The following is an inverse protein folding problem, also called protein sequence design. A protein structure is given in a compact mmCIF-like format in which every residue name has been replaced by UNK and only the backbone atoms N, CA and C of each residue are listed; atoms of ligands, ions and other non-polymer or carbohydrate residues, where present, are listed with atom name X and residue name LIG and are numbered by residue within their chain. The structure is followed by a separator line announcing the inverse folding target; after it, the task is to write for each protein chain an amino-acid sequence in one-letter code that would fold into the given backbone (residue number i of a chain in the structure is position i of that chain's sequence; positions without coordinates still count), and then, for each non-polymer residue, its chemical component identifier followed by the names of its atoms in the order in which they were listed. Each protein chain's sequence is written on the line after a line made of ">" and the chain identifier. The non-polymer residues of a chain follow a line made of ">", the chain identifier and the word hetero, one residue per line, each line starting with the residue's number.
data_IF_238902979933
#
_entry.id   IF_238902979933
#
_cell.length_a   1.000
_cell.length_b   1.000
_cell.length_c   1.000
_cell.angle_alpha   90.00
_cell.angle_beta   90.00
_cell.angle_gamma   90.00
#
_symmetry.space_group_name_H-M   'P 1'
#
loop_
_entity.id
_entity.type
_entity.pdbx_description
1 polymer ?
#
# COMPACT_ATOMS: atom_id res chain seq x y z
N UNK A 1 17.41 -30.93 38.13
CA UNK A 1 18.81 -30.63 37.47
C UNK A 1 18.25 -30.42 36.08
N UNK A 2 18.71 -29.76 35.18
CA UNK A 2 18.38 -28.73 34.23
C UNK A 2 18.72 -30.28 32.84
N UNK A 3 18.05 -30.14 32.33
CA UNK A 3 17.83 -30.90 31.16
C UNK A 3 18.31 -29.84 29.54
N UNK A 4 19.48 -30.37 29.43
CA UNK A 4 20.39 -29.43 28.51
C UNK A 4 19.19 -29.37 27.17
N UNK A 5 19.05 -28.53 26.17
CA UNK A 5 18.93 -28.91 24.85
C UNK A 5 19.52 -28.05 24.02
N UNK A 6 20.31 -29.40 23.76
CA UNK A 6 21.44 -29.24 22.19
C UNK A 6 20.33 -28.67 21.06
N UNK A 7 20.37 -27.53 20.51
CA UNK A 7 19.99 -27.54 19.62
C UNK A 7 20.99 -27.92 18.01
N UNK A 8 20.49 -28.86 17.61
CA UNK A 8 21.57 -29.35 16.80
C UNK A 8 21.26 -28.37 15.10
N UNK A 9 21.74 -27.52 15.45
CA UNK A 9 22.65 -26.75 13.50
C UNK A 9 23.31 -26.03 14.47
N UNK A 10 24.93 -25.95 14.41
CA UNK A 10 25.92 -25.51 14.66
C UNK A 10 26.30 -24.04 13.53
N UNK A 11 25.25 -22.91 13.79
CA UNK A 11 25.49 -21.83 12.80
C UNK A 11 25.50 -20.88 14.14
N UNK A 12 27.02 -20.53 13.85
CA UNK A 12 27.42 -19.12 14.46
C UNK A 12 26.70 -17.99 15.03
N UNK A 13 26.01 -17.69 15.63
CA UNK A 13 25.50 -16.20 15.72
C UNK A 13 26.59 -15.20 15.35
N UNK A 14 27.10 -14.95 14.11
CA UNK A 14 27.55 -13.70 13.75
C UNK A 14 26.05 -12.92 12.97
N UNK A 15 26.47 -11.89 13.81
CA UNK A 15 25.36 -10.86 13.63
C UNK A 15 24.03 -10.63 12.36
N UNK A 16 23.21 -10.47 13.14
CA UNK A 16 21.97 -10.21 12.89
C UNK A 16 22.48 -8.43 12.77
N UNK A 17 23.10 -7.68 11.84
CA UNK A 17 23.33 -6.50 11.86
C UNK A 17 21.87 -5.81 11.49
N UNK A 18 21.24 -5.61 12.41
CA UNK A 18 20.22 -4.58 12.32
C UNK A 18 20.83 -3.73 11.51
N UNK A 19 20.48 -3.87 10.10
CA UNK A 19 20.19 -2.64 9.31
C UNK A 19 18.93 -1.67 9.51
N UNK A 20 18.78 -1.09 10.70
CA UNK A 20 18.61 0.03 10.54
C UNK A 20 18.43 1.27 9.67
N UNK A 21 18.52 0.95 8.23
CA UNK A 21 18.63 2.32 7.20
C UNK A 21 17.96 3.25 8.28
N UNK A 22 18.91 4.33 8.29
CA UNK A 22 18.03 5.34 8.93
C UNK A 22 17.39 5.71 7.98
N UNK A 23 15.73 6.19 7.65
CA UNK A 23 15.21 6.91 6.62
C UNK A 23 15.89 8.47 6.88
N UNK A 24 16.81 8.54 5.46
CA UNK A 24 17.56 9.15 4.89
C UNK A 24 18.72 9.21 4.24
N UNK A 25 19.35 7.73 4.01
CA UNK A 25 20.42 7.20 2.93
C UNK A 25 19.72 6.90 1.86
N UNK A 26 19.79 7.70 1.31
CA UNK A 26 19.09 8.49 -0.26
C UNK A 26 21.05 7.51 -1.00
N UNK A 27 21.07 6.71 -1.81
CA UNK A 27 22.01 6.01 -2.49
C UNK A 27 23.52 6.44 -1.93
N UNK A 28 23.95 4.96 -1.70
CA UNK A 28 25.25 5.17 -1.52
C UNK A 28 26.05 5.96 -3.06
N UNK A 29 25.94 6.68 -3.78
CA UNK A 29 26.71 7.29 -4.93
C UNK A 29 28.06 6.60 -4.40
N UNK A 30 28.76 5.87 -4.67
CA UNK A 30 30.20 5.67 -4.66
C UNK A 30 30.26 6.65 -5.75
N UNK A 31 30.97 7.73 -5.28
CA UNK A 31 31.54 8.66 -6.56
C UNK A 31 32.98 8.17 -6.67
N UNK A 32 33.24 7.55 -8.16
CA UNK A 32 34.28 7.56 -8.45
C UNK A 32 35.51 8.45 -8.18
N UNK A 33 36.08 8.40 -7.55
CA UNK A 33 37.25 9.52 -6.71
C UNK A 33 37.95 10.17 -7.84
N UNK A 34 37.80 9.21 -9.28
CA UNK A 34 38.54 9.67 -10.56
C UNK A 34 37.85 10.85 -10.84
N UNK A 35 36.12 11.07 -10.92
CA UNK A 35 35.49 11.85 -11.41
C UNK A 35 35.36 13.28 -10.89
N UNK A 36 35.40 12.90 -9.33
CA UNK A 36 35.21 14.37 -8.95
C UNK A 36 36.69 15.21 -8.42
N UNK A 37 37.86 14.21 -8.74
CA UNK A 37 39.22 14.95 -8.89
C UNK A 37 39.36 15.56 -10.68
N UNK A 38 38.98 14.79 -11.22
CA UNK A 38 38.65 15.85 -12.97
C UNK A 38 38.36 16.66 -13.08
N UNK A 39 36.77 16.87 -12.56
CA UNK A 39 35.75 17.71 -12.51
C UNK A 39 36.77 18.94 -11.64
N UNK A 40 37.37 19.20 -10.84
CA UNK A 40 37.90 19.78 -9.49
C UNK A 40 39.36 20.19 -10.21
N UNK A 41 39.54 19.66 -11.52
CA UNK A 41 41.35 19.96 -11.93
C UNK A 41 40.44 21.33 -13.65
N UNK A 42 39.73 20.50 -13.93
CA UNK A 42 39.22 21.25 -15.05
C UNK A 42 38.23 22.58 -14.38
N UNK A 43 37.59 22.98 -13.40
CA UNK A 43 37.17 24.13 -12.72
C UNK A 43 37.93 24.76 -12.32
N UNK A 44 39.35 24.54 -11.49
CA UNK A 44 40.54 25.19 -11.58
C UNK A 44 41.53 25.69 -12.49
N UNK A 45 41.58 24.40 -14.07
CA UNK A 45 42.00 25.14 -15.03
C UNK A 45 41.46 26.55 -15.25
N UNK A 46 40.04 26.46 -15.87
CA UNK A 46 38.88 27.29 -16.08
C UNK A 46 39.01 28.49 -15.48
N UNK A 47 39.27 28.28 -14.15
CA UNK A 47 39.31 29.34 -13.02
C UNK A 47 40.75 30.50 -13.03
N UNK A 48 41.57 29.46 -13.37
CA UNK A 48 42.96 29.80 -13.56
C UNK A 48 42.83 30.60 -15.46
N UNK A 49 42.91 30.47 -15.87
CA UNK A 49 42.51 30.96 -18.01
C UNK A 49 41.69 32.18 -17.54
N UNK A 50 40.63 32.28 -16.84
CA UNK A 50 39.85 33.28 -16.57
C UNK A 50 40.54 34.26 -15.81
N UNK A 51 41.52 34.18 -15.03
CA UNK A 51 42.21 35.22 -14.08
C UNK A 51 43.21 35.79 -15.56
N UNK A 52 44.04 34.92 -15.59
CA UNK A 52 44.98 35.09 -17.03
C UNK A 52 44.87 35.77 -18.43
N UNK A 53 44.08 35.13 -18.84
CA UNK A 53 43.55 35.68 -20.20
C UNK A 53 42.35 36.58 -20.23
N UNK A 54 42.45 37.73 -20.51
CA UNK A 54 41.39 39.21 -20.72
C UNK A 54 40.45 38.21 -21.70
N UNK A 55 41.08 37.92 -23.03
CA UNK A 55 40.48 38.18 -24.37
C UNK A 55 39.47 36.89 -24.47
N UNK A 56 39.24 36.25 -23.56
CA UNK A 56 38.62 34.76 -23.62
C UNK A 56 37.50 35.09 -22.72
N UNK A 57 37.39 36.09 -21.47
CA UNK A 57 36.37 35.97 -20.24
C UNK A 57 35.08 35.87 -20.63
N UNK A 58 34.63 36.21 -21.67
CA UNK A 58 33.04 36.57 -21.73
C UNK A 58 32.78 34.84 -22.39
N UNK A 59 33.08 34.36 -23.11
CA UNK A 59 33.38 32.64 -24.02
C UNK A 59 33.15 31.61 -22.54
N UNK A 60 34.27 32.37 -21.50
CA UNK A 60 34.23 31.48 -20.20
C UNK A 60 33.04 31.66 -19.38
N UNK A 61 32.53 32.53 -19.36
CA UNK A 61 31.54 33.43 -18.52
C UNK A 61 30.19 32.71 -19.23
N UNK A 62 29.73 33.17 -20.08
CA UNK A 62 29.32 32.26 -20.97
C UNK A 62 28.80 30.66 -20.50
N UNK A 63 30.40 30.19 -20.87
CA UNK A 63 30.34 28.58 -20.89
C UNK A 63 29.81 27.96 -18.93
N UNK A 64 30.23 28.98 -18.38
CA UNK A 64 30.18 28.53 -16.66
C UNK A 64 28.67 28.71 -16.31
N UNK A 65 28.15 29.79 -17.00
CA UNK A 65 26.71 30.03 -16.65
C UNK A 65 25.79 28.95 -16.93
N UNK A 66 26.26 28.45 -18.15
CA UNK A 66 25.43 27.57 -19.38
C UNK A 66 25.55 26.68 -19.10
N UNK A 67 27.00 26.02 -18.66
CA UNK A 67 26.90 24.62 -17.99
C UNK A 67 26.23 24.47 -16.49
N UNK A 68 26.11 25.46 -15.95
CA UNK A 68 25.80 25.65 -14.55
C UNK A 68 24.14 25.39 -14.33
N UNK A 69 23.72 26.26 -14.77
CA UNK A 69 21.57 26.40 -15.54
C UNK A 69 21.70 25.02 -15.88
N UNK A 70 22.52 23.67 -17.47
CA UNK A 70 22.45 22.76 -17.15
C UNK A 70 22.68 21.52 -16.46
N UNK A 71 23.38 22.05 -15.34
CA UNK A 71 23.68 21.30 -14.35
C UNK A 71 22.92 21.13 -13.39
N UNK A 72 22.19 22.34 -13.13
CA UNK A 72 21.18 22.55 -12.02
C UNK A 72 19.73 22.05 -12.70
N UNK A 73 19.34 22.19 -14.02
CA UNK A 73 18.29 21.53 -14.28
C UNK A 73 18.65 19.78 -14.61
N UNK A 74 19.48 19.14 -15.12
CA UNK A 74 20.02 17.88 -14.83
C UNK A 74 19.39 17.67 -13.20
N UNK A 75 20.45 18.31 -12.11
CA UNK A 75 19.82 17.98 -11.05
C UNK A 75 18.74 17.36 -10.59
N UNK A 76 17.27 18.55 -10.53
CA UNK A 76 16.38 18.93 -10.43
C UNK A 76 15.86 17.76 -11.65
N UNK A 77 15.58 17.53 -12.40
CA UNK A 77 15.38 15.94 -13.06
C UNK A 77 15.83 14.88 -12.00
N UNK A 78 16.90 14.54 -12.43
CA UNK A 78 17.14 13.22 -11.28
C UNK A 78 16.48 12.98 -9.96
N UNK A 79 16.58 14.31 -9.97
CA UNK A 79 15.98 14.40 -8.10
C UNK A 79 14.45 13.29 -8.05
N UNK A 80 13.53 14.69 -9.03
CA UNK A 80 12.65 14.04 -9.24
C UNK A 80 12.45 12.76 -9.70
N UNK A 81 12.93 12.23 -10.25
CA UNK A 81 12.71 10.77 -10.85
C UNK A 81 13.16 10.03 -9.38
N UNK A 82 14.20 10.24 -8.94
CA UNK A 82 14.18 9.72 -7.70
C UNK A 82 13.70 9.72 -6.61
N UNK A 83 12.89 10.75 -6.44
CA UNK A 83 11.10 10.56 -5.41
C UNK A 83 10.46 9.99 -6.06
N UNK A 84 10.13 9.73 -7.06
CA UNK A 84 9.26 9.05 -8.00
C UNK A 84 9.28 7.33 -7.34
N UNK A 85 10.44 7.17 -7.93
CA UNK A 85 10.84 5.95 -7.70
C UNK A 85 10.68 5.75 -6.12
N UNK A 86 11.21 6.19 -5.11
CA UNK A 86 10.91 6.15 -3.73
C UNK A 86 9.31 6.27 -2.82
N UNK A 87 8.83 7.05 -3.72
CA UNK A 87 7.45 6.94 -3.40
C UNK A 87 6.30 6.04 -4.10
N UNK A 88 6.76 5.21 -5.49
CA UNK A 88 6.18 3.86 -5.87
C UNK A 88 6.70 2.66 -5.33
N UNK A 89 8.05 2.63 -4.57
CA UNK A 89 8.44 1.42 -3.71
C UNK A 89 7.99 1.84 -2.18
N UNK A 90 7.50 2.89 -1.82
CA UNK A 90 6.91 3.07 -0.38
C UNK A 90 5.23 2.64 -0.24
N UNK A 91 4.79 3.01 -1.86
CA UNK A 91 3.35 2.42 -1.59
C UNK A 91 2.96 0.84 -2.14
N UNK A 92 4.09 0.32 -2.74
CA UNK A 92 4.16 -1.15 -2.71
C UNK A 92 4.30 -1.81 -1.13
N UNK A 93 5.52 -1.16 -0.55
CA UNK A 93 5.71 -1.66 0.48
C UNK A 93 4.61 -1.43 1.50
N UNK A 94 3.95 -0.29 1.41
CA UNK A 94 2.87 -0.53 2.74
C UNK A 94 1.65 -1.59 1.95
N UNK A 95 1.33 -1.64 0.59
CA UNK A 95 0.58 -2.56 0.24
C UNK A 95 0.83 -3.94 0.26
N UNK A 96 2.26 -4.39 0.31
CA UNK A 96 2.53 -5.95 0.58
C UNK A 96 2.50 -5.88 2.34
N UNK A 97 2.74 -4.75 3.03
CA UNK A 97 2.47 -4.72 5.10
C UNK A 97 0.87 -5.09 5.00
N UNK A 98 -0.02 -4.55 4.19
CA UNK A 98 -1.10 -4.75 4.74
C UNK A 98 -1.93 -5.88 4.12
N UNK A 99 -1.35 -6.65 2.63
CA UNK A 99 -1.79 -7.74 2.74
C UNK A 99 -0.94 -8.87 3.69
N UNK A 100 0.00 -8.60 4.28
CA UNK A 100 0.87 -9.20 5.40
C UNK A 100 0.19 -9.85 6.56
N UNK A 101 -0.45 -8.07 6.98
CA UNK A 101 -1.68 -8.32 8.38
C UNK A 101 -2.81 -8.94 8.03
N UNK A 102 -3.21 -8.55 6.71
CA UNK A 102 -4.26 -9.59 6.42
C UNK A 102 -4.25 -11.18 6.04
N UNK A 103 -3.12 -11.52 5.83
CA UNK A 103 -3.02 -12.84 6.32
C UNK A 103 -2.45 -13.60 7.68
N UNK A 104 -2.12 -12.29 7.71
CA UNK A 104 -1.64 -13.01 9.93
C UNK A 104 -2.98 -12.93 10.53
N UNK A 105 -4.06 -11.93 10.35
CA UNK A 105 -5.24 -12.90 10.43
C UNK A 105 -5.97 -14.34 10.49
N UNK A 106 -5.63 -14.58 8.91
CA UNK A 106 -6.03 -15.90 8.82
C UNK A 106 -5.09 -17.23 9.56
N UNK A 107 -3.89 -16.80 9.29
CA UNK A 107 -2.67 -17.91 10.21
C UNK A 107 -3.12 -17.89 11.40
N UNK A 108 -3.29 -16.75 12.43
CA UNK A 108 -3.93 -16.53 13.93
C UNK A 108 -5.27 -17.31 14.00
N UNK A 109 -6.00 -17.30 13.17
CA UNK A 109 -7.76 -18.06 13.06
C UNK A 109 -7.25 -19.59 13.04
N UNK A 110 -6.16 -19.74 12.19
CA UNK A 110 -5.81 -21.37 11.70
C UNK A 110 -4.59 -22.07 12.91
N UNK A 111 -4.05 -20.96 13.48
CA UNK A 111 -3.08 -21.49 14.53
C UNK A 111 -3.74 -22.77 15.30
N UNK A 112 -2.49 -23.75 15.71
CA UNK A 112 -3.33 -24.50 16.74
C UNK A 112 -3.72 -24.74 17.89
N UNK A 113 -3.53 -23.31 18.82
CA UNK A 113 -3.81 -22.82 19.87
C UNK A 113 -5.63 -22.27 20.06
N UNK A 114 -5.95 -21.86 18.49
CA UNK A 114 -7.50 -22.08 18.11
C UNK A 114 -8.02 -23.20 17.73
N UNK A 115 -7.36 -24.84 17.85
CA UNK A 115 -8.05 -25.79 17.25
C UNK A 115 -9.29 -25.83 18.43
N UNK A 116 -9.17 -25.63 19.44
CA UNK A 116 -10.25 -25.86 20.36
C UNK A 116 -11.27 -24.87 20.57
N UNK A 117 -10.84 -23.83 20.14
CA UNK A 117 -11.78 -23.08 20.35
C UNK A 117 -12.92 -22.75 19.18
N UNK A 118 -12.24 -23.23 17.54
CA UNK A 118 -12.97 -23.49 16.74
C UNK A 118 -13.76 -24.89 16.80
N UNK A 119 -13.73 -25.80 17.65
CA UNK A 119 -14.15 -26.95 17.79
C UNK A 119 -15.65 -26.87 18.54
N UNK A 120 -15.36 -26.00 19.69
CA UNK A 120 -16.16 -25.50 20.68
C UNK A 120 -17.34 -24.82 19.64
N UNK A 121 -16.63 -23.80 18.94
CA UNK A 121 -17.33 -22.62 18.16
C UNK A 121 -18.08 -23.37 16.83
N UNK A 122 -17.91 -24.35 16.32
CA UNK A 122 -18.40 -25.40 15.61
C UNK A 122 -19.82 -25.88 16.21
N UNK A 123 -19.72 -26.50 17.57
CA UNK A 123 -21.05 -27.14 18.45
C UNK A 123 -21.84 -26.15 19.13
N UNK A 124 -21.49 -24.62 19.02
CA UNK A 124 -22.32 -24.19 19.51
C UNK A 124 -23.16 -23.36 18.09
N UNK A 125 -22.26 -22.96 16.67
CA UNK A 125 -23.41 -22.86 15.38
C UNK A 125 -24.30 -24.01 15.11
N UNK A 126 -23.93 -25.43 14.99
CA UNK A 126 -24.99 -26.76 14.56
C UNK A 126 -25.77 -26.47 15.77
N UNK A 127 -25.90 -25.99 17.02
CA UNK A 127 -27.14 -25.55 17.66
C UNK A 127 -27.96 -24.28 17.74
N UNK A 128 -27.19 -23.52 16.80
CA UNK A 128 -27.53 -21.95 16.91
C UNK A 128 -28.49 -22.22 15.35
N UNK A 129 -28.63 -23.12 14.54
CA UNK A 129 -28.57 -23.03 13.01
C UNK A 129 -30.28 -23.55 13.66
N UNK A 130 -30.25 -24.50 14.19
CA UNK A 130 -31.98 -24.71 14.92
C UNK A 130 -33.18 -23.92 15.69
N UNK A 131 -32.17 -23.27 16.52
CA UNK A 131 -33.34 -21.85 17.16
C UNK A 131 -33.31 -20.79 16.75
N UNK A 132 -34.83 -20.41 17.11
CA UNK A 132 -35.71 -19.29 16.96
C UNK A 132 -34.43 -17.73 17.37
N UNK A 133 -34.85 -16.63 17.37
CA UNK A 133 -33.92 -15.75 18.02
C UNK A 133 -34.13 -15.41 19.02
N UNK A 134 -35.39 -15.75 19.93
CA UNK A 134 -35.21 -15.76 21.01
C UNK A 134 -34.51 -16.49 22.21
N UNK A 135 -34.46 -17.79 21.39
CA UNK A 135 -34.18 -19.22 21.46
C UNK A 135 -32.29 -18.66 21.72
N UNK A 136 -32.21 -18.56 20.52
CA UNK A 136 -30.10 -17.81 20.66
C UNK A 136 -30.00 -17.49 21.49
N UNK A 137 -30.52 -16.58 22.44
CA UNK A 137 -30.27 -15.40 23.42
C UNK A 137 -30.47 -15.94 24.43
N UNK A 138 -30.64 -16.92 24.69
CA UNK A 138 -31.43 -18.00 26.40
C UNK A 138 -29.85 -18.91 25.98
N UNK A 139 -30.43 -19.60 24.84
CA UNK A 139 -28.92 -20.67 24.87
C UNK A 139 -27.30 -20.02 25.16
N UNK A 140 -27.21 -19.14 24.46
CA UNK A 140 -25.83 -17.66 25.22
C UNK A 140 -25.73 -17.64 25.96
N UNK A 141 -26.70 -17.75 26.97
CA UNK A 141 -26.78 -16.68 28.33
C UNK A 141 -26.83 -18.13 29.26
N UNK A 142 -27.72 -19.68 28.75
CA UNK A 142 -27.75 -19.99 29.51
C UNK A 142 -26.44 -21.03 30.49
N UNK A 143 -25.17 -21.18 29.34
CA UNK A 143 -24.20 -21.47 29.52
C UNK A 143 -23.16 -20.81 29.26
N UNK A 144 -22.39 -20.65 30.52
CA UNK A 144 -20.87 -19.49 30.66
C UNK A 144 -20.02 -20.07 29.64
N UNK A 145 -19.70 -21.35 29.41
CA UNK A 145 -19.39 -21.88 28.15
C UNK A 145 -19.49 -21.32 26.68
N UNK A 146 -21.01 -21.39 26.29
CA UNK A 146 -21.08 -20.61 25.08
C UNK A 146 -21.26 -19.35 25.08
N UNK A 147 -21.25 -18.46 25.81
CA UNK A 147 -20.86 -17.09 26.27
C UNK A 147 -19.70 -16.91 25.70
N UNK A 148 -18.61 -17.26 26.36
CA UNK A 148 -17.41 -17.51 26.72
C UNK A 148 -16.86 -17.54 24.83
N UNK A 149 -16.87 -18.45 24.11
CA UNK A 149 -16.77 -18.84 22.81
C UNK A 149 -17.60 -18.04 22.11
N UNK A 150 -18.57 -17.47 22.27
CA UNK A 150 -18.83 -16.77 21.11
C UNK A 150 -18.46 -15.19 21.28
N UNK A 151 -17.69 -15.22 22.37
CA UNK A 151 -17.46 -13.80 22.68
C UNK A 151 -15.72 -13.47 22.29
N UNK A 152 -15.10 -14.29 22.49
CA UNK A 152 -13.53 -14.87 21.81
C UNK A 152 -14.57 -14.68 19.97
N UNK A 153 -14.84 -15.82 20.23
CA UNK A 153 -15.10 -15.36 18.04
C UNK A 153 -15.17 -14.11 17.23
N UNK A 154 -16.64 -13.32 18.49
CA UNK A 154 -16.75 -11.75 17.87
C UNK A 154 -15.29 -11.28 18.11
N UNK A 155 -14.57 -11.17 19.15
CA UNK A 155 -13.89 -10.57 19.68
C UNK A 155 -12.66 -10.58 18.42
N UNK A 156 -12.56 -11.35 17.66
CA UNK A 156 -11.95 -11.74 16.89
C UNK A 156 -11.95 -11.38 15.53
N UNK A 157 -13.32 -11.51 15.08
CA UNK A 157 -13.67 -10.75 14.08
C UNK A 157 -14.16 -8.72 14.02
N UNK A 158 -14.48 -8.80 15.59
CA UNK A 158 -14.57 -7.47 15.48
C UNK A 158 -12.93 -6.52 15.46
N UNK A 159 -11.92 -7.31 15.83
CA UNK A 159 -10.21 -6.65 16.05
C UNK A 159 -10.20 -7.09 14.04
N UNK A 160 -10.24 -8.12 13.79
CA UNK A 160 -9.84 -7.97 11.90
C UNK A 160 -10.69 -7.10 11.55
N UNK A 161 -11.95 -6.67 11.10
CA UNK A 161 -12.76 -5.70 10.90
C UNK A 161 -12.14 -4.40 11.10
N UNK A 162 -12.10 -4.37 12.31
CA UNK A 162 -11.88 -2.99 12.66
C UNK A 162 -9.95 -2.53 12.27
N UNK A 163 -9.38 -3.79 11.89
CA UNK A 163 -8.07 -3.60 11.30
C UNK A 163 -8.40 -3.11 9.72
N UNK A 164 -9.49 -3.79 8.93
CA UNK A 164 -9.71 -3.41 7.73
C UNK A 164 -10.47 -1.77 7.69
N UNK A 165 -10.73 -1.81 8.70
CA UNK A 165 -12.03 -0.21 8.17
C UNK A 165 -11.10 0.87 8.60
N UNK A 166 -9.79 0.86 9.54
CA UNK A 166 -8.71 1.89 10.22
C UNK A 166 -7.31 1.70 8.61
N UNK A 167 -7.70 0.68 7.63
CA UNK A 167 -6.87 0.81 6.68
C UNK A 167 -5.42 0.08 6.84
N UNK A 168 -5.18 -0.31 8.05
CA UNK A 168 -4.01 -1.13 8.65
C UNK A 168 -4.39 -2.65 7.77
N UNK A 169 -4.91 -2.97 7.71
CA UNK A 169 -5.32 -4.62 7.00
C UNK A 169 -5.76 -4.43 5.60
N UNK A 170 -5.47 -5.02 4.71
CA UNK A 170 -6.26 -4.86 3.23
C UNK A 170 -7.10 -5.51 3.15
N UNK A 171 -8.47 -4.81 2.64
CA UNK A 171 -10.04 -5.24 2.83
C UNK A 171 -10.42 -6.24 1.98
N UNK A 172 -9.73 -5.85 0.69
CA UNK A 172 -9.98 -6.69 -0.01
C UNK A 172 -9.26 -8.75 0.04
N UNK A 173 -8.43 -8.61 0.17
CA UNK A 173 -8.19 -9.92 0.92
C UNK A 173 -8.83 -10.71 1.99
N UNK A 174 -9.00 -9.22 3.23
CA UNK A 174 -9.69 -9.68 4.18
C UNK A 174 -10.81 -10.45 3.74
N UNK A 175 -11.61 -9.95 3.17
CA UNK A 175 -12.65 -10.01 2.68
C UNK A 175 -12.61 -11.53 1.55
N UNK A 176 -11.36 -11.89 0.79
CA UNK A 176 -11.65 -12.90 0.18
C UNK A 176 -11.26 -14.15 1.20
N UNK A 177 -10.50 -14.11 1.60
CA UNK A 177 -10.25 -15.30 2.78
C UNK A 177 -11.11 -15.37 3.89
N UNK A 178 -12.17 -14.52 4.31
CA UNK A 178 -13.09 -14.39 5.79
C UNK A 178 -14.81 -14.33 4.98
N UNK A 179 -14.96 -13.97 3.65
CA UNK A 179 -16.03 -13.48 3.27
C UNK A 179 -17.25 -14.73 3.61
N UNK A 180 -17.25 -15.95 3.57
CA UNK A 180 -18.42 -16.74 3.73
C UNK A 180 -18.65 -17.05 4.85
N UNK A 181 -17.01 -16.95 6.47
CA UNK A 181 -17.84 -17.60 7.69
C UNK A 181 -17.70 -16.48 7.93
N UNK A 182 -17.49 -15.06 7.58
CA UNK A 182 -18.20 -13.70 8.78
C UNK A 182 -19.82 -13.50 8.16
N UNK A 183 -20.01 -14.10 7.21
CA UNK A 183 -21.31 -14.09 6.78
C UNK A 183 -22.24 -14.57 7.40
N UNK A 184 -22.20 -15.73 7.35
CA UNK A 184 -22.52 -16.73 7.76
C UNK A 184 -22.81 -16.84 9.54
N UNK A 185 -21.46 -16.39 10.05
CA UNK A 185 -21.38 -16.07 11.77
C UNK A 185 -21.88 -14.92 12.08
N UNK A 186 -22.17 -13.33 11.27
CA UNK A 186 -22.50 -12.54 11.88
C UNK A 186 -24.40 -12.51 11.43
N UNK A 187 -24.42 -13.75 10.63
CA UNK A 187 -26.04 -13.58 10.63
C UNK A 187 -26.67 -14.67 11.92
N UNK A 188 -25.64 -15.81 11.73
CA UNK A 188 -26.57 -16.52 13.07
C UNK A 188 -26.24 -15.56 14.48
N UNK A 189 -25.32 -14.67 14.49
CA UNK A 189 -25.25 -13.79 15.94
C UNK A 189 -26.04 -12.93 15.53
N UNK A 190 -26.45 -12.05 14.77
CA UNK A 190 -27.33 -10.96 14.86
C UNK A 190 -28.38 -11.14 15.66
N UNK A 191 -28.66 -11.68 16.10
CA UNK A 191 -29.94 -11.33 16.96
C UNK A 191 -29.56 -11.06 19.02
N UNK A 192 -28.40 -12.07 19.12
CA UNK A 192 -27.58 -11.57 20.01
C UNK A 192 -27.37 -10.61 19.84
N UNK A 193 -26.56 -10.72 19.37
CA UNK A 193 -25.55 -9.16 18.64
C UNK A 193 -26.63 -7.67 19.03
N UNK A 194 -27.76 -7.72 18.63
CA UNK A 194 -28.22 -6.57 18.83
C UNK A 194 -29.30 -6.64 20.52
N UNK A 195 -29.36 -7.54 20.99
CA UNK A 195 -29.84 -7.54 22.32
C UNK A 195 -28.56 -7.04 23.13
N UNK A 196 -27.53 -7.81 22.87
CA UNK A 196 -26.67 -7.29 23.94
C UNK A 196 -26.25 -6.32 23.73
N UNK A 197 -26.27 -5.39 22.83
CA UNK A 197 -26.18 -3.95 22.50
C UNK A 197 -27.20 -3.28 23.40
N UNK A 198 -28.52 -3.81 23.45
CA UNK A 198 -29.63 -3.13 23.97
C UNK A 198 -29.16 -2.95 25.34
N UNK A 199 -29.20 -4.24 26.05
CA UNK A 199 -28.75 -4.79 27.31
C UNK A 199 -27.89 -4.22 28.19
N UNK A 200 -26.77 -4.22 27.20
CA UNK A 200 -25.23 -3.39 28.18
C UNK A 200 -25.25 -2.06 27.77
N UNK A 201 -26.05 -1.31 27.16
CA UNK A 201 -26.16 0.20 26.53
C UNK A 201 -24.99 0.63 25.78
N UNK A 202 -24.84 -0.24 24.79
CA UNK A 202 -23.85 -0.21 24.17
C UNK A 202 -23.72 -0.42 22.57
N UNK A 203 -24.35 0.68 22.17
CA UNK A 203 -24.26 0.67 20.62
C UNK A 203 -23.64 0.08 19.62
N UNK A 204 -22.30 0.40 19.96
CA UNK A 204 -21.09 0.26 18.94
C UNK A 204 -20.56 -1.15 19.33
N UNK A 205 -21.08 -1.79 20.21
CA UNK A 205 -20.45 -3.69 20.56
C UNK A 205 -20.39 -3.79 18.77
N UNK A 206 -19.30 -4.60 18.10
CA UNK A 206 -19.80 -5.25 17.20
C UNK A 206 -19.82 -4.61 15.55
N UNK A 207 -19.68 -3.32 15.85
CA UNK A 207 -20.21 -2.36 14.56
C UNK A 207 -18.97 -2.68 13.81
N UNK A 208 -17.49 -3.01 13.34
CA UNK A 208 -17.10 -2.93 12.54
C UNK A 208 -17.30 -4.41 12.16
N UNK A 209 -17.44 -5.46 12.98
CA UNK A 209 -17.17 -6.72 12.56
C UNK A 209 -19.33 -7.00 11.46
N UNK A 210 -19.96 -6.16 11.91
CA UNK A 210 -21.10 -5.69 11.09
C UNK A 210 -20.85 -4.93 9.32
N UNK A 211 -20.03 -3.89 9.75
CA UNK A 211 -19.69 -3.31 8.58
C UNK A 211 -18.80 -3.99 7.65
N UNK A 212 -17.87 -4.86 8.12
CA UNK A 212 -17.28 -5.74 7.34
C UNK A 212 -18.30 -7.05 6.47
N UNK A 213 -19.47 -7.00 6.97
CA UNK A 213 -20.50 -8.35 6.69
C UNK A 213 -21.39 -7.45 5.21
N UNK A 214 -21.87 -6.49 5.73
CA UNK A 214 -22.62 -5.37 4.97
C UNK A 214 -21.92 -5.15 3.87
N UNK A 215 -20.47 -4.62 3.80
CA UNK A 215 -19.47 -3.93 2.70
C UNK A 215 -19.46 -5.55 1.95
N UNK A 216 -19.11 -6.72 2.30
CA UNK A 216 -19.06 -7.99 1.77
C UNK A 216 -19.74 -8.78 1.37
N UNK A 217 -21.26 -8.20 1.33
CA UNK A 217 -22.87 -8.18 0.16
C UNK A 217 -22.54 -7.52 -0.62
N UNK A 218 -21.94 -6.09 -0.74
CA UNK A 218 -22.34 -5.33 -1.82
C UNK A 218 -21.56 -5.58 -3.10
N UNK A 219 -20.33 -6.24 -3.21
CA UNK A 219 -19.47 -6.20 -4.17
C UNK A 219 -19.67 -7.50 -5.30
N UNK A 220 -20.74 -7.98 -5.13
CA UNK A 220 -20.83 -8.77 -6.00
C UNK A 220 -21.07 -8.35 -7.69
N UNK A 221 -21.25 -6.78 -7.50
CA UNK A 221 -21.05 -6.09 -8.87
C UNK A 221 -19.49 -5.23 -9.39
N UNK A 222 -19.01 -5.64 -9.95
CA UNK A 222 -17.57 -5.01 -10.53
C UNK A 222 -16.23 -4.81 -9.95
N UNK A 223 -15.57 -5.77 -10.15
CA UNK A 223 -14.55 -5.42 -10.32
C UNK A 223 -13.90 -4.15 -10.77
N UNK A 224 -13.33 -3.06 -10.72
CA UNK A 224 -13.08 -2.38 -11.12
C UNK A 224 -11.75 -2.03 -10.48
N UNK A 225 -10.97 -2.59 -11.08
CA UNK A 225 -9.20 -2.69 -10.87
C UNK A 225 -8.94 -1.36 -12.02
N UNK A 226 -8.18 -0.38 -10.75
CA UNK A 226 -7.62 0.59 -11.78
C UNK A 226 -8.31 2.15 -12.06
N UNK A 227 -8.24 2.67 -11.17
CA UNK A 227 -7.80 4.40 -11.30
C UNK A 227 -6.83 4.87 -11.88
N UNK A 228 -6.25 5.20 -12.96
CA UNK A 228 -5.16 6.09 -13.86
C UNK A 228 -4.93 7.15 -13.00
N UNK A 229 -4.30 7.44 -11.59
CA UNK A 229 -4.08 8.57 -11.47
C UNK A 229 -2.55 8.97 -12.19
N UNK A 230 -2.34 10.38 -12.75
CA UNK A 230 -1.58 10.93 -13.36
C UNK A 230 -0.71 11.27 -14.60
N UNK A 231 -2.29 11.28 -15.56
CA UNK A 231 -1.75 11.94 -17.04
C UNK A 231 -1.91 13.05 -17.14
N UNK A 232 -2.47 14.24 -16.41
CA UNK A 232 -2.83 15.53 -16.67
C UNK A 232 -1.71 16.21 -15.87
N UNK A 233 -0.46 15.82 -15.47
CA UNK A 233 0.45 16.58 -14.84
C UNK A 233 1.47 16.59 -15.68
N UNK A 234 1.89 15.36 -16.51
CA UNK A 234 2.62 14.61 -17.49
C UNK A 234 2.42 16.30 -18.76
N UNK A 235 1.16 16.25 -19.21
CA UNK A 235 0.48 17.12 -19.97
C UNK A 235 0.72 18.55 -19.58
N UNK A 236 0.88 19.23 -18.72
CA UNK A 236 1.27 20.57 -18.27
C UNK A 236 2.39 20.66 -18.14
N UNK A 237 3.31 19.92 -17.96
CA UNK A 237 4.85 19.71 -18.22
C UNK A 237 5.39 19.80 -19.44
N UNK A 238 4.77 19.29 -20.48
CA UNK A 238 4.92 19.14 -22.06
C UNK A 238 5.07 20.45 -22.57
N UNK A 239 3.25 20.98 -22.60
CA UNK A 239 2.71 22.05 -22.80
C UNK A 239 4.10 23.51 -22.64
N UNK A 240 4.39 23.39 -20.91
CA UNK A 240 5.60 24.45 -21.19
C UNK A 240 7.12 24.19 -21.63
N UNK A 241 7.29 23.29 -21.92
CA UNK A 241 8.84 22.30 -22.47
C UNK A 241 8.54 23.14 -23.96
N UNK A 242 7.43 22.91 -24.78
CA UNK A 242 7.06 22.75 -25.97
C UNK A 242 7.19 24.46 -26.63
N UNK A 243 6.85 25.33 -25.49
CA UNK A 243 6.73 26.78 -25.83
C UNK A 243 8.71 27.68 -25.82
N UNK A 244 9.58 26.71 -25.88
CA UNK A 244 10.69 26.82 -25.77
C UNK A 244 12.20 26.78 -27.37
N UNK A 245 11.09 25.72 -27.99
CA UNK A 245 11.67 25.38 -29.06
C UNK A 245 11.06 25.21 -29.93
N UNK A 246 11.25 26.33 -31.14
CA UNK A 246 10.31 26.22 -32.60
C UNK A 246 10.46 24.73 -33.38
N UNK A 247 11.64 23.96 -33.56
CA UNK A 247 11.83 22.70 -33.95
C UNK A 247 10.92 21.58 -33.37
N UNK A 248 10.22 22.07 -32.12
CA UNK A 248 9.31 21.10 -31.52
C UNK A 248 8.25 20.75 -32.11
N UNK A 249 7.80 22.44 -32.41
CA UNK A 249 6.31 22.34 -32.57
C UNK A 249 6.04 21.45 -34.11
N UNK A 250 6.83 21.94 -34.90
CA UNK A 250 7.00 21.23 -36.04
C UNK A 250 6.49 19.50 -36.20
N UNK A 251 7.37 19.28 -35.48
CA UNK A 251 6.72 17.55 -35.08
C UNK A 251 5.52 17.04 -33.93
N UNK A 252 5.43 17.93 -33.00
CA UNK A 252 4.03 17.83 -32.44
C UNK A 252 3.28 18.04 -33.52
N UNK A 253 2.83 19.50 -33.97
CA UNK A 253 1.63 19.07 -35.60
C UNK A 253 1.63 18.24 -36.62
N UNK A 254 2.83 17.99 -36.49
CA UNK A 254 2.77 16.34 -37.79
C UNK A 254 2.30 14.68 -36.87
N UNK A 255 2.75 14.80 -35.20
CA UNK A 255 2.08 13.80 -34.77
C UNK A 255 0.64 14.10 -34.54
N UNK A 256 0.07 15.32 -34.36
CA UNK A 256 -1.50 15.89 -33.79
C UNK A 256 -2.37 15.35 -34.84
N UNK A 257 -1.67 15.49 -36.39
CA UNK A 257 -2.44 15.49 -37.45
C UNK A 257 -2.74 13.85 -38.14
N UNK A 258 -1.63 13.26 -37.47
CA UNK A 258 -2.25 11.56 -37.34
C UNK A 258 -3.28 10.77 -36.19
N UNK A 259 -3.49 11.50 -35.39
CA UNK A 259 -4.17 11.32 -34.65
C UNK A 259 -6.14 11.33 -34.45
N UNK A 260 -6.65 11.38 -35.86
CA UNK A 260 -8.04 11.31 -36.15
C UNK A 260 -8.43 10.26 -36.05
N UNK A 261 -8.24 8.93 -36.31
CA UNK A 261 -7.92 7.86 -36.64
C UNK A 261 -8.97 7.00 -35.43
N UNK A 262 -7.74 7.08 -33.89
CA UNK A 262 -8.10 6.57 -33.19
C UNK A 262 -9.53 7.27 -32.14
N UNK A 263 -9.92 8.49 -32.32
CA UNK A 263 -10.67 8.74 -31.83
C UNK A 263 -12.60 8.18 -32.24
N UNK A 264 -12.23 8.35 -33.44
CA UNK A 264 -13.33 7.85 -34.38
C UNK A 264 -14.27 5.99 -33.83
N UNK A 265 -12.51 5.69 -33.32
CA UNK A 265 -13.19 4.42 -32.85
C UNK A 265 -13.77 4.31 -31.71
N UNK A 266 -13.22 5.24 -31.06
CA UNK A 266 -13.52 5.15 -29.30
C UNK A 266 -15.02 6.21 -29.11
N UNK A 267 -15.47 7.07 -30.16
CA UNK A 267 -16.86 7.70 -29.95
C UNK A 267 -18.03 6.39 -30.58
N UNK A 268 -17.79 5.91 -31.21
CA UNK A 268 -18.10 4.88 -31.71
C UNK A 268 -19.04 3.63 -31.30
N UNK A 269 -18.15 3.29 -30.22
CA UNK A 269 -18.45 2.03 -28.96
C UNK A 269 -19.15 3.01 -28.02
N UNK A 270 -19.32 4.05 -27.29
CA UNK A 270 -20.00 4.73 -26.47
C UNK A 270 -21.64 5.07 -26.71
N UNK A 271 -22.16 4.87 -28.62
CA UNK A 271 -23.74 4.78 -28.39
C UNK A 271 -24.88 3.93 -28.46
N UNK A 272 -24.07 2.45 -28.32
CA UNK A 272 -24.48 1.29 -27.94
C UNK A 272 -24.39 0.83 -26.91
N UNK A 273 -24.85 2.10 -25.38
CA UNK A 273 -24.66 1.43 -24.39
C UNK A 273 -26.45 2.52 -23.93
#
# INVERSE_FOLDING_TARGET
>A
MVSSWQTRNGETMTERKQRGEQPGQILKVQVPVTASLLLLLAVTALTLLYVFEQNWRHEIEFFGISTGVAAGLLSAFYVGQALKITIEQRDRALTDDKIARAFSFALRWNDPNFAQLRADWRAVLDELDAKTDDEICDFIRGEHKNKTVVADVLNFFEEMSYAAKSGVADTLTLRNIFRSIGVRYYTSLSPWIDRYRKDKHQPTAYEHFQWLTNNGKRNDCGLHYGSPISLPLIFLLLERLAFSLPELQSQLKSACLRWPTIRRTAEAKVTDI
#
